data_IF_209754597953
#
_entry.id   IF_209754597953
#
_cell.length_a   1.000
_cell.length_b   1.000
_cell.length_c   1.000
_cell.angle_alpha   90.00
_cell.angle_beta   90.00
_cell.angle_gamma   90.00
#
_symmetry.space_group_name_H-M   'P 1'
#
loop_
_entity.id
_entity.type
_entity.pdbx_description
1 polymer ?
#
# COMPACT_ATOMS: atom_id res chain seq x y z
N UNK A 1 -0.42 23.50 -1.69
CA UNK A 1 -0.22 22.77 -0.68
C UNK A 1 1.50 22.99 0.44
N UNK A 2 1.47 23.49 1.32
CA UNK A 2 2.37 23.51 1.92
C UNK A 2 3.28 22.55 2.13
N UNK A 3 4.31 22.68 2.30
CA UNK A 3 5.51 21.59 2.35
C UNK A 3 5.12 20.70 3.16
N UNK A 4 4.53 21.09 4.70
CA UNK A 4 4.82 20.20 5.75
C UNK A 4 3.73 18.98 4.78
N UNK A 5 2.42 19.37 4.64
CA UNK A 5 1.34 19.00 4.28
C UNK A 5 1.12 17.54 2.93
N UNK A 6 2.70 17.79 2.47
CA UNK A 6 3.09 17.23 1.50
C UNK A 6 4.07 16.21 1.70
N UNK A 7 4.85 16.19 2.67
CA UNK A 7 5.18 15.49 3.25
C UNK A 7 4.58 14.21 4.37
N UNK A 8 3.20 15.11 5.28
CA UNK A 8 2.70 14.46 5.75
C UNK A 8 2.12 13.44 4.63
N UNK A 9 1.78 13.43 3.61
CA UNK A 9 0.90 12.71 2.46
C UNK A 9 1.79 11.76 1.70
N UNK A 10 3.16 11.82 2.44
CA UNK A 10 3.84 11.11 1.46
C UNK A 10 4.43 10.06 2.72
N UNK A 11 4.56 10.12 3.72
CA UNK A 11 4.58 9.48 5.00
C UNK A 11 2.96 8.28 5.37
N UNK A 12 2.24 9.46 4.64
CA UNK A 12 1.44 7.86 4.54
C UNK A 12 0.79 7.09 3.24
N UNK A 13 1.40 7.78 2.31
CA UNK A 13 1.38 7.12 1.25
C UNK A 13 2.54 5.48 1.16
N UNK A 14 3.93 6.29 2.13
CA UNK A 14 4.73 4.89 2.40
C UNK A 14 4.09 3.66 3.37
N UNK A 15 3.36 4.41 4.44
CA UNK A 15 2.48 3.46 5.35
C UNK A 15 1.90 2.01 4.54
N UNK A 16 0.86 3.07 3.31
CA UNK A 16 0.15 2.00 2.49
C UNK A 16 0.57 1.42 1.80
N UNK A 17 2.06 1.61 0.89
CA UNK A 17 3.26 1.25 0.20
C UNK A 17 4.06 -0.10 1.35
N UNK A 18 3.63 -0.69 2.29
CA UNK A 18 3.96 -1.39 3.18
C UNK A 18 3.41 -3.36 2.30
N UNK A 19 4.44 -4.15 2.50
CA UNK A 19 3.59 -5.44 2.32
C UNK A 19 2.47 -5.15 3.28
N UNK A 20 0.96 -6.11 3.04
CA UNK A 20 0.25 -6.41 4.10
C UNK A 20 -0.50 -5.15 4.14
N UNK A 21 -0.34 -4.05 3.58
CA UNK A 21 -1.15 -3.15 3.33
C UNK A 21 -2.22 -2.84 1.60
N UNK A 22 -0.61 -2.46 0.75
CA UNK A 22 -1.58 -2.48 -0.80
C UNK A 22 -1.79 -3.71 -1.20
N UNK A 23 -1.31 -4.68 -0.41
CA UNK A 23 -1.38 -6.12 -1.07
C UNK A 23 -1.96 -6.63 -0.62
N UNK A 24 -2.84 -6.25 0.26
CA UNK A 24 -3.74 -7.61 1.29
C UNK A 24 -5.16 -7.63 0.44
N UNK A 25 -5.61 -6.67 -0.33
CA UNK A 25 -6.71 -6.93 -1.45
C UNK A 25 -6.90 -5.63 -2.69
N UNK A 26 -7.80 -5.94 -3.35
CA UNK A 26 -8.11 -5.12 -4.15
C UNK A 26 -8.39 -3.88 -3.93
N UNK A 27 -9.13 -3.57 -2.52
CA UNK A 27 -9.37 -2.56 -2.00
C UNK A 27 -8.42 -1.35 -1.74
N UNK A 28 -7.35 -2.45 -0.91
CA UNK A 28 -6.27 -1.58 -0.56
C UNK A 28 -5.35 -1.51 -1.13
N UNK A 29 -5.22 -2.15 -2.52
CA UNK A 29 -4.56 -1.74 -3.53
C UNK A 29 -5.34 -0.70 -4.21
N UNK A 30 -6.59 -0.19 -4.34
CA UNK A 30 -6.92 0.84 -5.13
C UNK A 30 -6.74 1.94 -4.09
N UNK A 31 -6.72 1.93 -3.30
CA UNK A 31 -6.14 3.18 -2.02
C UNK A 31 -4.84 3.40 -2.51
N UNK A 32 -3.87 2.75 -2.23
CA UNK A 32 -2.33 3.03 -2.14
C UNK A 32 -2.10 3.49 -4.25
N UNK A 33 -2.66 3.11 -4.62
CA UNK A 33 -2.81 4.13 -6.64
C UNK A 33 -3.43 5.17 -6.49
N UNK A 34 -4.49 5.62 -5.55
CA UNK A 34 -5.29 6.54 -5.69
C UNK A 34 -4.96 7.65 -4.72
N UNK A 35 -3.91 7.28 -3.23
CA UNK A 35 -2.99 8.07 -2.75
C UNK A 35 -2.09 8.69 -3.60
N UNK A 36 -1.20 7.57 -4.36
CA UNK A 36 -0.19 8.21 -5.05
C UNK A 36 -0.56 9.07 -6.34
N UNK A 37 -1.33 9.05 -6.57
CA UNK A 37 -2.19 10.21 -7.80
C UNK A 37 -2.02 11.31 -6.71
N UNK A 38 -3.06 11.45 -5.75
CA UNK A 38 -3.22 12.55 -4.93
C UNK A 38 -1.37 13.13 -5.25
N UNK A 39 -0.83 12.54 -4.38
CA UNK A 39 1.04 12.86 -3.95
C UNK A 39 1.55 13.13 -5.56
N UNK A 40 0.99 12.82 -6.47
CA UNK A 40 1.89 13.23 -7.97
C UNK A 40 1.01 14.70 -8.47
N UNK A 41 0.26 14.75 -8.08
CA UNK A 41 -0.27 15.88 -8.28
C UNK A 41 -0.06 17.02 -7.50
N UNK A 42 0.06 16.71 -6.31
CA UNK A 42 1.10 17.71 -5.36
C UNK A 42 1.99 18.35 -5.85
N UNK A 43 2.70 16.95 -6.19
CA UNK A 43 4.12 17.59 -6.43
C UNK A 43 4.30 17.96 -8.13
N UNK A 44 3.18 17.92 -8.85
CA UNK A 44 3.53 18.42 -10.02
C UNK A 44 4.38 16.87 -10.66
N UNK A 45 4.23 16.05 -10.56
CA UNK A 45 5.05 14.67 -11.60
C UNK A 45 4.06 14.10 -12.37
N UNK A 46 3.94 13.16 -12.54
CA UNK A 46 3.87 11.64 -13.24
C UNK A 46 3.62 10.52 -12.05
N UNK A 47 2.72 10.45 -12.05
CA UNK A 47 2.06 9.07 -10.40
C UNK A 47 3.05 8.19 -10.86
N UNK A 48 3.79 7.22 -9.59
CA UNK A 48 4.08 5.84 -10.11
C UNK A 48 3.39 4.76 -9.48
N UNK A 49 2.40 4.27 -10.02
CA UNK A 49 1.42 3.42 -9.89
C UNK A 49 1.79 1.73 -9.25
N UNK A 50 1.65 1.24 -8.18
CA UNK A 50 1.66 -0.21 -8.27
C UNK A 50 1.10 -1.11 -8.92
N UNK A 51 1.88 -1.91 -9.74
CA UNK A 51 1.09 -3.49 -10.62
C UNK A 51 0.21 -4.23 -9.27
N UNK A 52 -0.88 -4.68 -10.16
CA UNK A 52 -1.66 -6.15 -9.77
C UNK A 52 -0.81 -6.85 -9.02
N UNK A 53 -0.97 -7.30 -8.08
CA UNK A 53 -0.17 -8.58 -7.45
C UNK A 53 -0.85 -9.99 -7.84
N UNK A 54 -0.34 -11.03 -8.26
CA UNK A 54 -0.65 -12.25 -9.02
C UNK A 54 -1.26 -13.28 -7.59
N UNK A 55 -1.30 -12.50 -6.63
CA UNK A 55 -2.12 -13.31 -5.14
C UNK A 55 -2.27 -12.15 -4.20
N UNK A 56 -3.61 -12.10 -3.61
CA UNK A 56 -3.90 -10.97 -2.67
C UNK A 56 -3.13 -11.95 -1.49
N UNK A 57 -2.46 -11.00 -0.32
CA UNK A 57 -1.81 -11.55 1.04
C UNK A 57 -3.64 -11.96 1.70
N UNK A 58 -4.80 -11.51 1.91
CA UNK A 58 -6.23 -12.26 2.45
C UNK A 58 -6.21 -13.54 2.18
N UNK A 59 -5.61 -13.87 1.10
CA UNK A 59 -6.19 -15.39 0.56
C UNK A 59 -4.81 -16.30 0.98
N UNK A 60 -3.87 -15.92 1.65
CA UNK A 60 -3.12 -17.03 2.07
C UNK A 60 -3.53 -17.73 3.04
N UNK A 61 -3.42 -18.80 3.07
CA UNK A 61 -3.83 -19.85 3.90
C UNK A 61 -2.62 -19.84 4.74
N UNK A 62 -2.93 -19.56 6.19
CA UNK A 62 -1.44 -20.23 7.30
C UNK A 62 -2.22 -21.36 7.48
N UNK A 63 -0.55 -22.23 6.97
CA UNK A 63 -0.77 -23.68 7.27
C UNK A 63 -0.72 -23.59 8.98
N UNK A 64 -1.74 -24.35 9.24
CA UNK A 64 -2.20 -24.34 10.73
C UNK A 64 -1.67 -25.41 11.49
N UNK A 65 -0.37 -25.85 11.32
CA UNK A 65 0.57 -26.35 11.37
C UNK A 65 0.52 -26.58 13.28
N UNK A 66 0.43 -27.42 14.23
CA UNK A 66 0.14 -26.67 15.79
C UNK A 66 1.95 -26.72 16.15
N UNK A 67 1.82 -25.42 16.36
CA UNK A 67 3.43 -25.12 17.04
C UNK A 67 3.74 -26.27 18.02
N UNK A 68 4.52 -27.54 17.87
CA UNK A 68 4.66 -28.05 18.78
C UNK A 68 5.91 -26.99 19.62
N UNK A 69 5.19 -26.80 21.07
CA UNK A 69 6.04 -26.81 22.19
C UNK A 69 6.82 -27.79 22.39
N UNK A 70 8.09 -27.63 22.19
CA UNK A 70 8.96 -28.65 22.99
C UNK A 70 9.50 -28.29 23.81
#
# INVERSE_FOLDING_TARGET
>A
MNKNQIEAMKESLKIQGYSGNWNYDEYMFGIYNGMELMVAIAENREPVYKEKPKRWLKDRKVDSKPISMS
#
